data_IF_140315090681
#
_entry.id   IF_140315090681
#
_cell.length_a   1.000
_cell.length_b   1.000
_cell.length_c   1.000
_cell.angle_alpha   90.00
_cell.angle_beta   90.00
_cell.angle_gamma   90.00
#
_symmetry.space_group_name_H-M   'P 1'
#
loop_
_entity.id
_entity.type
_entity.pdbx_description
1 polymer ?
#
# COMPACT_ATOMS: atom_id res chain seq x y z
N UNK A 1 11.24 14.68 -25.48
CA UNK A 1 11.28 15.09 -24.19
C UNK A 1 10.57 14.89 -22.81
N UNK A 2 9.63 14.31 -22.84
CA UNK A 2 8.35 14.09 -22.10
C UNK A 2 7.65 12.75 -21.93
N UNK A 3 7.97 11.92 -20.80
CA UNK A 3 7.71 11.08 -20.09
C UNK A 3 8.52 10.75 -19.19
N UNK A 4 8.43 11.20 -18.13
CA UNK A 4 9.42 10.80 -16.87
C UNK A 4 7.77 10.12 -16.58
N UNK A 5 7.93 8.68 -16.12
CA UNK A 5 6.76 7.63 -15.48
C UNK A 5 7.10 8.37 -13.99
N UNK A 6 6.53 9.62 -13.51
CA UNK A 6 6.52 9.19 -11.58
C UNK A 6 6.23 8.21 -11.60
N UNK A 7 6.32 6.81 -11.52
CA UNK A 7 6.28 5.81 -11.02
C UNK A 7 7.24 5.37 -9.99
N UNK A 8 8.03 6.53 -9.70
CA UNK A 8 9.09 6.54 -8.30
C UNK A 8 7.92 7.00 -7.32
N UNK A 9 6.76 6.13 -6.96
CA UNK A 9 5.80 6.31 -5.76
C UNK A 9 6.83 6.45 -4.65
N UNK A 10 7.05 7.72 -4.26
CA UNK A 10 7.11 8.23 -3.07
C UNK A 10 7.27 7.37 -1.89
N UNK A 11 8.86 6.76 -1.55
CA UNK A 11 8.94 5.91 -0.31
C UNK A 11 8.29 4.96 -0.38
N UNK A 12 9.08 3.31 -0.08
CA UNK A 12 8.33 2.23 -0.04
C UNK A 12 7.21 2.78 1.01
N UNK A 13 5.72 3.35 1.32
CA UNK A 13 4.93 4.01 2.08
C UNK A 13 4.69 3.43 3.28
N UNK A 14 5.67 2.35 4.22
CA UNK A 14 5.70 2.06 5.42
C UNK A 14 6.43 3.48 6.19
N UNK A 15 5.52 3.66 7.11
CA UNK A 15 5.28 5.03 7.70
C UNK A 15 6.37 4.53 9.06
N UNK A 16 7.01 5.03 9.71
CA UNK A 16 7.52 4.29 10.61
C UNK A 16 6.97 4.20 11.78
N UNK A 17 5.98 4.79 11.80
CA UNK A 17 4.85 3.87 12.49
C UNK A 17 4.02 2.91 12.58
N UNK A 18 4.34 2.36 11.23
CA UNK A 18 3.69 1.17 10.55
C UNK A 18 4.66 -0.14 11.16
N UNK A 19 5.74 0.48 11.67
CA UNK A 19 6.80 -0.60 12.05
C UNK A 19 6.51 -0.72 13.99
N UNK A 20 6.53 0.43 14.25
CA UNK A 20 6.83 0.73 15.77
C UNK A 20 5.38 0.02 16.23
N UNK A 21 4.06 0.03 15.40
CA UNK A 21 2.82 -0.38 16.16
C UNK A 21 2.88 -2.10 15.42
N UNK A 22 3.74 -2.65 14.63
CA UNK A 22 4.12 -3.63 14.30
C UNK A 22 4.92 -4.32 15.60
N UNK A 23 5.88 -3.93 15.68
CA UNK A 23 6.64 -4.43 16.91
C UNK A 23 6.00 -4.22 18.48
N UNK A 24 5.30 -3.26 18.51
CA UNK A 24 4.32 -3.25 19.58
C UNK A 24 3.42 -4.83 19.70
N UNK A 25 2.58 -4.55 18.57
CA UNK A 25 1.86 -5.48 18.40
C UNK A 25 2.35 -6.81 18.83
N UNK A 26 3.20 -7.05 17.76
CA UNK A 26 3.65 -8.59 18.14
C UNK A 26 4.33 -8.93 19.15
N UNK A 27 5.12 -7.85 19.20
CA UNK A 27 6.15 -8.17 20.87
C UNK A 27 5.36 -8.14 21.80
N UNK A 28 4.07 -7.98 21.78
CA UNK A 28 3.80 -8.40 23.27
C UNK A 28 2.49 -9.01 22.89
N UNK A 29 2.07 -9.67 22.13
CA UNK A 29 1.10 -10.78 21.57
C UNK A 29 1.84 -12.49 21.54
N UNK A 30 3.16 -11.82 20.93
CA UNK A 30 3.94 -13.57 20.97
C UNK A 30 5.08 -13.47 21.23
N UNK A 31 5.71 -12.14 22.23
CA UNK A 31 6.94 -12.09 22.75
C UNK A 31 8.18 -12.00 21.69
N UNK A 32 8.93 -12.52 22.45
CA UNK A 32 10.19 -12.37 21.35
C UNK A 32 10.22 -13.02 19.82
N UNK A 33 9.57 -14.17 19.85
CA UNK A 33 9.34 -14.64 18.61
C UNK A 33 8.54 -13.67 17.77
N UNK A 34 7.83 -12.98 18.37
CA UNK A 34 6.67 -11.92 17.42
C UNK A 34 7.84 -10.78 17.32
N UNK A 35 8.74 -10.31 17.71
CA UNK A 35 9.85 -9.59 17.47
C UNK A 35 10.55 -9.85 16.44
N UNK A 36 11.30 -11.30 16.42
CA UNK A 36 12.05 -11.79 15.59
C UNK A 36 10.92 -12.01 14.03
N UNK A 37 9.70 -11.96 13.85
CA UNK A 37 8.75 -12.52 12.62
C UNK A 37 8.17 -10.91 12.34
N UNK A 38 8.19 -9.86 12.84
CA UNK A 38 7.89 -8.57 12.96
C UNK A 38 7.97 -7.98 11.89
N UNK A 39 9.50 -7.82 11.75
CA UNK A 39 9.87 -7.09 10.26
C UNK A 39 9.47 -7.91 9.15
N UNK A 40 9.63 -8.69 8.82
CA UNK A 40 9.21 -9.90 7.33
C UNK A 40 7.74 -9.34 7.06
N UNK A 41 6.47 -9.51 8.54
CA UNK A 41 5.48 -9.71 8.63
C UNK A 41 5.29 -8.26 7.78
N UNK A 42 5.48 -7.46 8.69
CA UNK A 42 5.11 -5.74 8.26
C UNK A 42 5.57 -5.85 6.75
N UNK A 43 6.82 -5.76 6.17
CA UNK A 43 7.28 -5.94 4.65
C UNK A 43 5.85 -6.64 3.88
N UNK A 44 5.83 -8.21 4.18
CA UNK A 44 4.81 -8.13 3.30
C UNK A 44 3.38 -7.73 3.56
N UNK A 45 2.91 -7.36 4.32
CA UNK A 45 1.85 -6.57 4.56
C UNK A 45 1.88 -5.17 3.68
N UNK A 46 3.41 -4.76 3.73
CA UNK A 46 2.75 -3.26 3.25
C UNK A 46 3.29 -3.43 1.64
N UNK A 47 3.77 -4.83 1.37
CA UNK A 47 3.81 -5.24 -0.22
C UNK A 47 2.15 -5.30 -0.79
N UNK A 48 1.32 -6.42 -0.22
CA UNK A 48 -0.36 -6.18 -0.47
C UNK A 48 -0.90 -5.21 -0.47
N UNK A 49 -0.53 -4.01 0.65
CA UNK A 49 -1.56 -3.00 0.93
C UNK A 49 -1.08 -2.16 -0.50
N UNK A 50 0.45 -2.02 -1.15
CA UNK A 50 0.64 -1.52 -2.17
C UNK A 50 0.37 -1.94 -3.51
N UNK A 51 0.06 -3.35 -3.50
CA UNK A 51 -0.38 -3.81 -4.97
C UNK A 51 -2.09 -3.66 -4.88
N UNK A 52 -3.10 -3.65 -3.63
CA UNK A 52 -4.27 -3.55 -3.26
C UNK A 52 -4.26 -1.84 -4.00
N UNK A 53 -3.88 -0.99 -3.42
CA UNK A 53 -3.95 0.17 -3.87
C UNK A 53 -3.64 0.16 -5.33
N UNK A 54 -2.87 0.20 -5.54
CA UNK A 54 -2.81 -0.09 -7.02
C UNK A 54 -4.20 -0.33 -7.75
N UNK A 55 -4.45 -1.83 -7.58
CA UNK A 55 -5.64 -2.26 -8.21
C UNK A 55 -6.84 -1.37 -8.05
N UNK A 56 -7.03 -0.66 -6.99
CA UNK A 56 -8.42 0.10 -6.31
C UNK A 56 -8.35 1.23 -8.08
N UNK A 57 -7.19 2.03 -7.52
CA UNK A 57 -7.04 2.74 -8.71
C UNK A 57 -7.54 2.63 -10.08
N UNK A 58 -6.96 1.04 -10.50
CA UNK A 58 -7.85 0.56 -11.63
C UNK A 58 -9.08 -0.22 -11.90
N UNK A 59 -9.48 -0.42 -11.09
CA UNK A 59 -11.17 -0.76 -10.79
C UNK A 59 -11.62 0.36 -11.05
N UNK A 60 -13.08 -0.08 -11.57
CA UNK A 60 -13.92 0.60 -12.44
C UNK A 60 -14.74 1.32 -11.70
N UNK A 61 -14.69 1.85 -10.10
CA UNK A 61 -15.30 3.29 -9.83
C UNK A 61 -14.79 4.22 -10.23
N UNK A 62 -13.31 4.32 -9.86
CA UNK A 62 -13.25 5.99 -10.42
C UNK A 62 -12.87 5.80 -11.68
N UNK A 63 -13.06 5.56 -12.58
CA UNK A 63 -13.37 5.52 -13.95
C UNK A 63 -14.80 5.28 -13.83
N UNK A 64 -15.32 6.63 -13.10
CA UNK A 64 -16.60 7.15 -13.54
C UNK A 64 -17.01 7.43 -14.93
N UNK A 65 -17.94 7.07 -15.08
CA UNK A 65 -18.92 6.80 -16.22
C UNK A 65 -19.43 8.05 -17.17
N UNK A 66 -17.78 8.51 -17.70
CA UNK A 66 -17.58 9.70 -18.83
C UNK A 66 -18.04 8.76 -19.93
N UNK A 67 -19.49 8.30 -20.09
CA UNK A 67 -19.99 8.41 -21.26
C UNK A 67 -20.74 10.26 -21.12
N UNK A 68 -20.00 11.28 -21.59
CA UNK A 68 -20.69 12.16 -22.04
C UNK A 68 -21.54 11.86 -23.10
N UNK A 69 -23.21 11.78 -23.42
CA UNK A 69 -23.56 11.38 -24.30
C UNK A 69 -22.97 12.40 -25.71
N UNK A 70 -23.09 11.34 -26.42
CA UNK A 70 -23.50 11.96 -27.89
C UNK A 70 -24.98 12.27 -28.04
N UNK A 71 -24.95 13.78 -27.51
CA UNK A 71 -26.31 14.93 -27.86
C UNK A 71 -25.84 15.98 -29.02
N UNK A 72 -25.58 15.58 -30.01
CA UNK A 72 -26.51 16.57 -31.01
C UNK A 72 -25.85 18.07 -31.65
#
# INVERSE_FOLDING_TARGET
NYLTPKLVGNSVGLHPVWLLLSLSVFGTVFGFIGLLVAVPLAAAIGVIIRFAIGQYNASLLYKGNSREPDDA
#
